data_IF_111892325975
#
_entry.id   IF_111892325975
#
_cell.length_a   1.000
_cell.length_b   1.000
_cell.length_c   1.000
_cell.angle_alpha   90.00
_cell.angle_beta   90.00
_cell.angle_gamma   90.00
#
_symmetry.space_group_name_H-M   'P 1'
#
loop_
_entity.id
_entity.type
_entity.pdbx_description
1 polymer ?
#
# COMPACT_ATOMS: atom_id res chain seq x y z
N UNK A 1 5.52 17.96 -0.44
CA UNK A 1 6.68 16.66 -0.64
C UNK A 1 6.84 15.89 -2.00
N UNK A 2 8.26 15.78 -2.34
CA UNK A 2 8.41 15.37 -3.73
C UNK A 2 7.57 14.04 -3.88
N UNK A 3 6.96 13.38 -5.39
CA UNK A 3 6.23 12.22 -5.76
C UNK A 3 7.17 11.28 -5.12
N UNK A 4 6.90 10.05 -4.51
CA UNK A 4 7.94 8.91 -3.91
C UNK A 4 7.70 8.19 -5.23
N UNK A 5 8.95 7.84 -5.72
CA UNK A 5 8.77 7.34 -7.17
C UNK A 5 9.70 5.94 -6.92
N UNK A 6 9.50 4.92 -7.48
CA UNK A 6 10.17 3.52 -7.29
C UNK A 6 11.43 3.77 -7.63
N UNK A 7 12.49 2.97 -7.11
CA UNK A 7 13.41 3.31 -6.54
C UNK A 7 13.85 1.75 -6.37
N UNK A 8 15.16 1.26 -6.59
CA UNK A 8 15.97 0.39 -6.30
C UNK A 8 16.86 0.06 -5.24
N UNK A 9 16.37 -0.92 -4.08
CA UNK A 9 16.19 -1.02 -2.70
C UNK A 9 17.53 -0.91 -2.06
N UNK A 10 18.59 -1.43 -2.74
CA UNK A 10 20.37 -1.45 -2.62
C UNK A 10 20.84 -0.17 -2.55
N UNK A 11 20.38 0.98 -3.76
CA UNK A 11 20.83 1.58 -4.29
C UNK A 11 19.99 3.02 -2.94
N UNK A 12 19.26 2.50 -2.76
CA UNK A 12 18.36 3.62 -1.68
C UNK A 12 18.90 3.68 -0.13
N UNK A 13 19.30 2.27 -0.40
CA UNK A 13 20.03 1.93 1.53
C UNK A 13 21.37 2.42 1.05
N UNK A 14 21.96 2.09 0.08
CA UNK A 14 23.42 2.55 0.63
C UNK A 14 23.59 4.22 0.73
N UNK A 15 22.42 5.11 0.09
CA UNK A 15 22.61 6.60 0.36
C UNK A 15 22.40 7.01 1.85
N UNK A 16 21.04 6.21 2.70
CA UNK A 16 20.90 6.55 3.46
C UNK A 16 21.44 6.55 5.11
N UNK A 17 21.52 7.23 5.67
CA UNK A 17 22.18 7.68 7.25
C UNK A 17 21.39 7.40 8.19
N UNK A 18 21.90 6.13 9.24
CA UNK A 18 21.15 6.31 10.43
C UNK A 18 21.50 7.63 11.52
N UNK A 19 20.18 8.55 11.34
CA UNK A 19 20.26 9.35 12.80
C UNK A 19 19.98 9.15 13.93
N UNK A 20 19.26 8.22 13.96
CA UNK A 20 18.16 7.91 15.36
C UNK A 20 18.08 6.39 15.44
N UNK A 21 18.46 5.55 16.18
CA UNK A 21 17.57 4.12 16.70
C UNK A 21 16.50 4.77 17.37
N UNK A 22 15.11 4.30 17.42
CA UNK A 22 14.34 4.83 18.60
C UNK A 22 13.90 3.31 19.41
N UNK A 23 13.40 2.20 18.11
CA UNK A 23 13.02 1.12 19.18
C UNK A 23 13.87 -0.10 17.97
N UNK A 24 14.27 -1.37 18.74
CA UNK A 24 14.77 -2.38 18.51
C UNK A 24 14.53 -3.53 18.74
N UNK A 25 13.77 -4.06 18.22
CA UNK A 25 13.96 -6.02 18.83
C UNK A 25 14.18 -7.31 17.60
N UNK A 26 14.11 -8.51 18.28
CA UNK A 26 14.32 -9.31 17.64
C UNK A 26 14.26 -9.42 16.37
N UNK A 27 13.10 -8.79 15.59
CA UNK A 27 12.40 -9.11 14.95
C UNK A 27 11.46 -7.68 13.86
N UNK A 28 12.22 -6.92 14.51
CA UNK A 28 10.99 -5.06 14.67
C UNK A 28 12.74 -4.06 14.73
N UNK A 29 12.57 -3.35 13.77
CA UNK A 29 13.74 -1.92 13.90
C UNK A 29 12.93 -0.87 13.48
N UNK A 30 12.87 0.11 14.53
CA UNK A 30 12.54 1.63 14.17
C UNK A 30 13.53 2.26 13.84
N UNK A 31 14.44 3.29 12.93
CA UNK A 31 14.84 4.12 13.08
C UNK A 31 14.26 5.67 12.33
N UNK A 32 15.10 6.75 12.35
CA UNK A 32 14.81 8.26 11.77
C UNK A 32 16.37 7.73 11.00
N UNK A 33 16.03 7.81 9.51
CA UNK A 33 16.83 7.35 8.87
C UNK A 33 17.00 9.46 7.58
N UNK A 34 18.07 9.31 7.04
CA UNK A 34 18.44 10.74 6.44
C UNK A 34 19.13 10.28 4.83
N UNK A 35 18.04 10.34 4.14
CA UNK A 35 19.00 10.18 2.56
C UNK A 35 20.18 11.27 2.26
N UNK A 36 21.33 11.57 2.12
CA UNK A 36 22.27 11.65 2.01
C UNK A 36 22.15 12.73 0.74
N UNK A 37 21.96 12.04 -0.47
CA UNK A 37 21.61 13.30 -1.62
C UNK A 37 20.58 14.47 -1.35
N UNK A 38 19.26 14.44 -1.41
CA UNK A 38 18.26 15.12 -1.04
C UNK A 38 18.26 16.03 0.40
N UNK A 39 18.38 14.97 1.13
CA UNK A 39 17.85 16.02 2.62
C UNK A 39 17.31 15.39 3.68
N UNK A 40 16.35 14.52 2.32
CA UNK A 40 14.94 14.38 3.02
C UNK A 40 15.22 13.08 4.29
N UNK A 41 14.36 13.04 5.47
CA UNK A 41 14.31 12.06 6.64
C UNK A 41 13.44 10.91 5.84
N UNK A 42 13.78 9.85 6.62
CA UNK A 42 12.56 9.08 6.44
C UNK A 42 12.18 8.14 7.74
N UNK A 43 11.14 7.74 8.42
CA UNK A 43 10.92 6.58 9.41
C UNK A 43 11.00 5.44 9.15
N UNK A 44 11.98 4.83 8.99
CA UNK A 44 12.47 3.48 8.78
C UNK A 44 12.27 2.15 9.53
N UNK A 45 10.88 1.41 9.17
CA UNK A 45 10.55 0.24 9.49
C UNK A 45 11.34 -1.49 9.46
N UNK A 46 11.74 -1.99 9.41
CA UNK A 46 12.08 -3.31 8.88
C UNK A 46 11.67 -4.20 10.23
N UNK A 47 11.18 -5.33 8.88
CA UNK A 47 10.67 -6.43 9.68
C UNK A 47 11.14 -7.55 9.15
N UNK A 48 11.53 -9.03 10.07
CA UNK A 48 12.27 -9.88 9.93
C UNK A 48 10.89 -10.79 9.64
N UNK A 49 10.81 -11.78 8.85
CA UNK A 49 9.59 -12.26 8.98
C UNK A 49 10.94 -13.85 8.98
N UNK A 50 10.84 -15.07 9.54
CA UNK A 50 11.16 -16.13 9.36
C UNK A 50 9.95 -17.71 8.91
N UNK A 51 10.01 -17.72 8.06
CA UNK A 51 9.40 -19.07 7.34
C UNK A 51 9.72 -20.12 7.71
N UNK A 52 9.42 -20.98 8.84
CA UNK A 52 9.77 -21.90 9.65
C UNK A 52 9.25 -23.24 8.57
N UNK A 53 7.98 -23.19 8.15
CA UNK A 53 7.62 -24.12 6.77
C UNK A 53 8.84 -24.43 5.36
N UNK A 54 9.50 -23.43 5.20
CA UNK A 54 10.87 -23.48 4.43
C UNK A 54 11.97 -23.67 5.16
N UNK A 55 11.77 -24.10 5.72
CA UNK A 55 13.29 -24.35 6.43
C UNK A 55 14.01 -23.05 7.13
N UNK A 56 13.00 -22.42 7.97
CA UNK A 56 13.56 -21.15 8.55
C UNK A 56 14.31 -19.92 7.85
N UNK A 57 13.71 -19.76 6.48
CA UNK A 57 14.25 -18.63 5.18
C UNK A 57 13.96 -17.56 5.96
N UNK A 58 14.60 -16.41 6.17
CA UNK A 58 14.53 -15.13 6.81
C UNK A 58 13.79 -14.12 5.68
N UNK A 59 12.96 -13.61 5.31
CA UNK A 59 12.79 -12.53 4.57
C UNK A 59 12.56 -11.20 5.11
N UNK A 60 12.96 -10.10 4.75
CA UNK A 60 12.79 -8.81 5.28
C UNK A 60 12.63 -7.87 4.12
N UNK A 61 11.73 -6.97 5.16
CA UNK A 61 10.70 -6.15 4.91
C UNK A 61 11.43 -4.67 5.21
N UNK A 62 11.06 -3.46 4.50
CA UNK A 62 11.53 -2.73 4.82
C UNK A 62 10.48 -1.58 4.23
N UNK A 63 10.23 -0.61 4.96
CA UNK A 63 9.17 0.43 5.30
C UNK A 63 9.90 1.62 5.06
N UNK A 64 9.75 3.12 4.23
CA UNK A 64 10.26 3.78 4.83
C UNK A 64 8.82 5.49 4.30
N UNK A 65 8.64 5.88 5.24
CA UNK A 65 7.59 6.91 5.42
C UNK A 65 8.20 7.93 5.69
N UNK A 66 7.94 9.22 4.81
CA UNK A 66 8.72 10.33 4.37
C UNK A 66 8.27 11.01 5.95
N UNK A 67 9.28 12.34 6.56
CA UNK A 67 9.05 13.02 7.31
C UNK A 67 9.62 14.52 6.92
N UNK A 68 8.66 15.23 8.11
CA UNK A 68 9.20 16.73 7.51
C UNK A 68 10.38 16.61 8.98
N UNK A 69 11.01 17.76 8.65
CA UNK A 69 11.91 18.29 9.64
C UNK A 69 10.87 18.48 10.95
N UNK A 70 10.18 19.44 11.42
CA UNK A 70 9.39 19.31 12.39
C UNK A 70 8.41 17.89 12.84
N UNK A 71 7.80 16.58 11.87
CA UNK A 71 7.95 15.32 12.78
C UNK A 71 8.97 14.60 13.21
N UNK A 72 10.28 14.54 12.76
CA UNK A 72 11.42 14.53 13.19
C UNK A 72 11.63 14.94 14.85
N UNK A 73 11.86 16.09 14.89
CA UNK A 73 11.86 16.57 16.35
C UNK A 73 10.57 15.97 17.10
N UNK A 74 9.47 15.96 16.34
CA UNK A 74 8.33 15.72 17.40
C UNK A 74 8.21 13.86 18.10
N UNK A 75 8.64 12.81 17.15
CA UNK A 75 9.56 11.28 17.14
C UNK A 75 10.34 11.68 18.32
N UNK A 76 11.66 12.10 17.94
CA UNK A 76 12.97 12.13 18.82
C UNK A 76 12.09 12.84 20.61
N UNK A 77 11.36 13.83 20.38
CA UNK A 77 11.12 14.00 21.76
C UNK A 77 10.04 13.24 22.22
N UNK A 78 9.62 12.64 21.58
CA UNK A 78 8.18 11.39 22.35
C UNK A 78 7.07 12.02 21.96
N UNK A 79 6.73 13.39 21.48
CA UNK A 79 5.27 14.13 21.72
C UNK A 79 4.64 13.30 20.16
N UNK A 80 4.95 12.70 19.18
CA UNK A 80 4.30 11.85 18.56
C UNK A 80 4.94 10.31 18.22
N UNK A 81 3.72 9.47 18.26
CA UNK A 81 3.63 8.00 18.64
C UNK A 81 3.82 7.70 16.30
N UNK A 82 4.69 6.81 16.35
CA UNK A 82 5.18 6.53 14.97
C UNK A 82 5.10 5.14 14.90
N UNK A 83 4.21 4.23 15.19
CA UNK A 83 4.52 2.65 15.49
C UNK A 83 3.69 2.65 14.06
N UNK A 84 3.91 1.59 13.40
CA UNK A 84 2.94 1.24 12.10
C UNK A 84 2.38 -0.10 12.98
N UNK A 85 1.05 -0.35 12.18
CA UNK A 85 0.51 0.46 10.58
C UNK A 85 -0.24 1.58 11.03
N UNK A 86 -0.76 1.52 12.46
CA UNK A 86 -1.55 2.74 12.89
C UNK A 86 -1.00 4.11 12.08
N UNK A 87 -0.11 4.56 12.78
CA UNK A 87 0.60 6.09 12.03
C UNK A 87 0.74 6.52 10.80
N UNK A 88 1.19 5.23 9.96
CA UNK A 88 1.61 5.28 8.56
C UNK A 88 0.48 5.48 7.66
N UNK A 89 0.12 7.05 7.56
CA UNK A 89 -1.63 7.17 6.84
C UNK A 89 -1.07 7.85 5.81
N UNK A 90 0.31 8.44 5.62
CA UNK A 90 0.91 9.19 4.28
C UNK A 90 1.20 7.63 3.52
N UNK A 91 0.64 8.13 2.23
CA UNK A 91 2.76 7.56 1.37
C UNK A 91 3.69 7.43 1.68
N UNK A 92 4.27 5.98 1.57
CA UNK A 92 5.20 5.96 2.25
C UNK A 92 6.38 5.02 0.79
N UNK A 93 7.21 4.37 1.08
CA UNK A 93 8.16 3.32 0.03
C UNK A 93 7.58 2.09 0.88
N UNK A 94 7.76 1.32 0.28
CA UNK A 94 7.39 -0.23 0.39
C UNK A 94 8.85 -1.35 -0.46
N UNK A 95 9.36 -2.53 0.44
CA UNK A 95 9.90 -3.49 -0.21
C UNK A 95 8.75 -4.27 -1.09
N UNK A 96 8.74 -4.28 -2.31
CA UNK A 96 7.77 -4.39 -3.12
C UNK A 96 8.41 -6.51 -2.88
N UNK A 97 7.85 -7.49 -4.43
CA UNK A 97 8.30 -8.56 -4.29
C UNK A 97 9.22 -8.95 -5.38
N UNK A 98 9.83 -7.81 -5.66
CA UNK A 98 11.12 -7.71 -6.17
C UNK A 98 11.89 -6.91 -5.10
N UNK A 99 13.74 -6.66 -6.00
CA UNK A 99 14.52 -5.76 -5.07
C UNK A 99 14.06 -4.38 -5.01
N UNK A 100 13.05 -3.91 -5.49
CA UNK A 100 12.63 -2.78 -5.40
C UNK A 100 11.79 -2.43 -4.41
N UNK A 101 11.47 -0.70 -4.05
CA UNK A 101 10.75 -0.01 -3.55
C UNK A 101 10.20 0.67 -3.75
N UNK A 102 8.28 0.39 -3.89
CA UNK A 102 7.50 0.82 -4.38
C UNK A 102 6.52 2.08 -3.57
N UNK A 103 6.26 2.79 -4.43
CA UNK A 103 5.20 4.08 -3.33
C UNK A 103 4.25 3.14 -2.73
N UNK A 104 3.57 3.14 -1.58
CA UNK A 104 2.57 2.50 -1.73
C UNK A 104 1.46 3.58 -0.29
N UNK A 105 -0.04 4.16 -1.23
CA UNK A 105 -0.28 5.34 -0.65
C UNK A 105 -1.60 4.70 0.35
N UNK A 106 -1.47 4.58 1.69
CA UNK A 106 -3.02 3.83 2.31
C UNK A 106 -3.71 4.33 2.56
N UNK A 107 -4.14 5.96 2.01
CA UNK A 107 -4.97 6.60 2.13
C UNK A 107 -5.62 6.51 0.47
N UNK A 108 -5.07 5.87 -0.44
CA UNK A 108 -5.97 5.72 -1.82
C UNK A 108 -6.70 4.76 -1.25
N UNK A 109 -6.98 3.69 -0.24
CA UNK A 109 -7.84 3.09 -0.21
C UNK A 109 -9.11 3.86 0.72
N UNK A 110 -9.72 4.08 -1.02
CA UNK A 110 -11.02 4.87 -0.56
C UNK A 110 -12.31 3.88 0.16
N UNK A 111 -12.98 4.24 1.10
CA UNK A 111 -13.97 3.85 1.20
C UNK A 111 -14.54 2.19 0.64
N UNK A 112 -13.33 1.08 1.03
CA UNK A 112 -13.50 -0.03 1.39
C UNK A 112 -14.72 -0.23 1.08
N UNK A 113 -15.75 0.06 1.91
CA UNK A 113 -17.32 -0.34 2.18
C UNK A 113 -18.36 0.23 0.83
N UNK A 114 -17.97 1.24 -0.14
CA UNK A 114 -18.73 1.81 -0.91
C UNK A 114 -17.90 0.28 -2.66
N UNK A 115 -16.65 0.48 -2.47
CA UNK A 115 -16.07 0.15 -3.54
C UNK A 115 -16.56 -1.43 -3.17
N UNK A 116 -16.59 -2.40 -1.84
CA UNK A 116 -17.51 -3.89 -1.67
C UNK A 116 -18.73 -3.69 -2.09
N UNK A 117 -19.57 -2.40 -2.07
CA UNK A 117 -20.95 -2.59 -2.43
C UNK A 117 -21.30 -2.54 -4.24
N UNK A 118 -20.02 -1.56 -4.74
CA UNK A 118 -20.07 -1.74 -6.04
C UNK A 118 -19.66 -2.87 -6.61
N UNK A 119 -18.14 -3.80 -5.94
CA UNK A 119 -18.36 -5.32 -6.59
C UNK A 119 -19.13 -6.27 -6.21
N UNK A 120 -19.71 -6.13 -5.16
CA UNK A 120 -20.89 -6.91 -4.79
C UNK A 120 -22.09 -6.63 -5.79
N UNK A 121 -22.49 -5.28 -6.29
CA UNK A 121 -23.47 -5.23 -7.39
C UNK A 121 -22.88 -5.58 -8.53
N UNK A 122 -21.72 -5.90 -9.17
CA UNK A 122 -21.20 -5.87 -10.15
C UNK A 122 -21.45 -7.61 -10.29
N UNK A 123 -21.10 -8.49 -9.31
CA UNK A 123 -20.88 -9.86 -9.30
C UNK A 123 -22.40 -10.34 -9.05
N UNK A 124 -23.79 -9.43 -8.60
CA UNK A 124 -24.46 -10.04 -8.72
C UNK A 124 -25.45 -9.89 -10.10
N UNK A 125 -25.21 -8.56 -10.55
CA UNK A 125 -25.47 -8.70 -12.10
C UNK A 125 -24.59 -9.28 -13.20
N UNK A 126 -23.77 -10.02 -12.91
CA UNK A 126 -22.62 -11.07 -13.52
C UNK A 126 -23.70 -12.25 -13.73
N UNK A 127 -23.78 -12.66 -12.27
CA UNK A 127 -24.52 -13.99 -11.99
C UNK A 127 -26.20 -14.41 -12.93
N UNK A 128 -26.82 -12.89 -12.85
CA UNK A 128 -27.99 -13.11 -12.97
C UNK A 128 -27.97 -12.67 -14.72
N UNK A 129 -26.71 -12.32 -15.21
CA UNK A 129 -26.59 -12.40 -16.66
C UNK A 129 -26.68 -13.97 -16.90
N UNK A 130 -25.77 -14.43 -16.32
CA UNK A 130 -24.93 -16.01 -16.33
C UNK A 130 -26.18 -17.11 -16.60
N UNK A 131 -27.36 -16.87 -15.50
CA UNK A 131 -28.76 -17.38 -15.32
C UNK A 131 -29.17 -17.32 -16.86
N UNK A 132 -30.16 -15.53 -16.96
CA UNK A 132 -30.00 -15.72 -17.84
C UNK A 132 -29.78 -15.67 -19.69
N UNK A 133 -28.54 -15.63 -19.45
CA UNK A 133 -27.57 -16.73 -20.97
C UNK A 133 -28.20 -17.90 -21.31
N UNK A 134 -28.30 -18.57 -20.55
CA UNK A 134 -29.00 -20.39 -20.93
C UNK A 134 -30.14 -20.54 -21.13
N UNK A 135 -30.94 -19.26 -21.39
CA UNK A 135 -32.59 -19.43 -21.49
C UNK A 135 -32.83 -18.38 -22.53
N UNK A 136 -32.09 -17.58 -22.77
CA UNK A 136 -31.75 -16.43 -23.89
C UNK A 136 -32.51 -16.61 -25.62
N UNK A 137 -33.27 -16.51 -26.10
CA UNK A 137 -33.23 -16.35 -27.40
C UNK A 137 -32.50 -15.32 -28.07
N UNK A 138 -31.97 -14.66 -27.01
CA UNK A 138 -31.21 -13.22 -28.20
C UNK A 138 -29.91 -12.60 -27.14
N UNK A 139 -28.99 -13.54 -27.41
CA UNK A 139 -27.77 -13.12 -26.53
C UNK A 139 -27.04 -11.99 -27.12
N UNK A 140 -27.31 -11.96 -28.02
CA UNK A 140 -26.35 -9.92 -28.37
C UNK A 140 -27.16 -9.23 -27.82
N UNK A 141 -28.31 -9.18 -27.68
CA UNK A 141 -29.54 -8.00 -26.97
C UNK A 141 -28.97 -8.02 -25.50
N UNK A 142 -29.26 -9.11 -24.96
CA UNK A 142 -28.79 -9.63 -23.24
C UNK A 142 -27.19 -8.82 -23.21
N UNK A 143 -26.67 -9.18 -23.93
CA UNK A 143 -24.89 -8.81 -23.62
C UNK A 143 -24.95 -7.76 -23.84
N UNK A 144 -25.31 -6.35 -25.10
CA UNK A 144 -25.90 -5.15 -24.54
C UNK A 144 -26.30 -4.38 -23.82
N UNK A 145 -27.31 -5.19 -22.83
CA UNK A 145 -27.85 -4.27 -22.00
C UNK A 145 -26.83 -4.71 -20.87
N UNK A 146 -26.36 -6.00 -20.26
CA UNK A 146 -25.62 -5.83 -19.70
C UNK A 146 -23.97 -5.06 -19.31
N UNK A 147 -23.41 -4.83 -20.59
CA UNK A 147 -22.73 -3.53 -20.92
C UNK A 147 -23.00 -1.79 -20.43
N UNK A 148 -24.41 -1.84 -21.00
CA UNK A 148 -25.11 -0.77 -20.43
C UNK A 148 -25.45 -0.16 -18.78
N UNK A 149 -25.86 -1.93 -18.20
CA UNK A 149 -25.88 -1.53 -16.98
C UNK A 149 -24.54 -1.68 -16.09
N UNK A 150 -23.47 -2.36 -16.90
CA UNK A 150 -22.32 -2.07 -15.75
C UNK A 150 -21.44 -0.83 -16.00
N UNK A 151 -21.71 -0.08 -17.62
CA UNK A 151 -20.85 1.47 -17.75
C UNK A 151 -21.70 2.64 -16.21
N UNK A 152 -23.39 2.11 -16.04
CA UNK A 152 -24.16 3.17 -14.84
C UNK A 152 -23.62 2.63 -13.44
N UNK A 153 -22.99 1.26 -13.28
CA UNK A 153 -22.74 1.23 -11.82
C UNK A 153 -21.19 1.93 -11.95
N UNK A 154 -20.38 1.29 -13.26
CA UNK A 154 -18.97 1.70 -13.09
C UNK A 154 -18.67 3.99 -12.64
N UNK A 155 -19.71 4.53 -13.28
CA UNK A 155 -20.03 5.89 -13.47
C UNK A 155 -20.28 6.93 -12.22
N UNK A 156 -20.95 5.62 -11.43
CA UNK A 156 -21.43 5.94 -9.86
C UNK A 156 -20.47 5.78 -8.79
N UNK A 157 -19.64 5.00 -9.40
CA UNK A 157 -18.39 4.53 -8.18
C UNK A 157 -17.00 5.88 -8.57
N UNK A 158 -17.59 6.24 -9.84
CA UNK A 158 -16.53 7.78 -9.96
C UNK A 158 -17.03 9.03 -9.42
N UNK A 159 -17.98 8.99 -8.71
CA UNK A 159 -18.58 10.52 -8.03
C UNK A 159 -18.66 10.37 -7.03
#
# INVERSE_FOLDING_TARGET
MDPLLPTEKQEFLSRLETVKNLDETDFETYAIVKDRENGQHYLRYSFTHINLSEGGRKDEFDHFLPLASDDVLAILFGEQPYQFPDQWKRAYLRSGTDDRLMPFDPSENHDLEKDAEAELALLAKLQQFKRKWEDADDKEALTRDLFRDLDEIIKKTDE
#
